data_IF_374411297436
#
_entry.id   IF_374411297436
#
_cell.length_a   1.000
_cell.length_b   1.000
_cell.length_c   1.000
_cell.angle_alpha   90.00
_cell.angle_beta   90.00
_cell.angle_gamma   90.00
#
_symmetry.space_group_name_H-M   'P 1'
#
loop_
_entity.id
_entity.type
_entity.pdbx_description
1 polymer ?
#
# COMPACT_ATOMS: atom_id res chain seq x y z
N UNK A 1 7.38 -36.97 -22.80
CA UNK A 1 6.29 -36.63 -23.00
C UNK A 1 6.49 -35.08 -23.13
N UNK A 2 5.87 -34.28 -24.43
CA UNK A 2 5.79 -32.89 -24.65
C UNK A 2 5.23 -31.97 -23.83
N UNK A 3 5.31 -30.99 -23.57
CA UNK A 3 5.32 -30.04 -22.15
C UNK A 3 3.95 -29.50 -23.45
N UNK A 4 2.95 -28.91 -22.50
CA UNK A 4 1.49 -28.11 -22.75
C UNK A 4 1.60 -26.89 -23.67
N UNK A 5 1.48 -26.50 -24.36
CA UNK A 5 1.28 -25.25 -24.88
C UNK A 5 0.78 -24.36 -24.06
N UNK A 6 1.53 -22.74 -24.36
CA UNK A 6 0.90 -21.78 -23.71
C UNK A 6 -0.53 -21.83 -23.65
N UNK A 7 -1.09 -21.52 -24.68
CA UNK A 7 -2.48 -21.38 -24.44
C UNK A 7 -3.16 -22.42 -24.00
N UNK A 8 -2.63 -24.04 -24.15
CA UNK A 8 -3.37 -25.08 -23.26
C UNK A 8 -3.24 -24.71 -21.75
N UNK A 9 -2.04 -24.15 -21.18
CA UNK A 9 -1.56 -23.80 -20.06
C UNK A 9 -2.21 -22.56 -19.30
N UNK A 10 -2.97 -21.68 -20.22
CA UNK A 10 -4.00 -20.69 -19.72
C UNK A 10 -4.82 -20.87 -19.80
N UNK A 11 -5.81 -21.97 -20.36
CA UNK A 11 -7.20 -22.42 -20.75
C UNK A 11 -7.24 -22.97 -18.84
N UNK A 12 -6.12 -23.98 -18.50
CA UNK A 12 -6.16 -25.12 -18.14
C UNK A 12 -6.13 -23.99 -16.38
N UNK A 13 -5.27 -22.88 -16.41
CA UNK A 13 -5.24 -22.11 -14.90
C UNK A 13 -6.69 -21.29 -15.00
N UNK A 14 -7.09 -20.85 -16.50
CA UNK A 14 -8.10 -19.86 -15.65
C UNK A 14 -9.33 -21.08 -15.46
N UNK A 15 -9.68 -21.88 -15.81
CA UNK A 15 -11.02 -23.02 -15.71
C UNK A 15 -10.76 -23.46 -13.78
N UNK A 16 -9.20 -23.98 -13.68
CA UNK A 16 -8.88 -24.72 -12.29
C UNK A 16 -8.67 -23.19 -11.74
N UNK A 17 -8.20 -21.58 -11.47
CA UNK A 17 -8.67 -20.33 -10.84
C UNK A 17 -9.88 -20.65 -10.40
N UNK A 18 -10.98 -20.49 -11.57
CA UNK A 18 -12.65 -19.77 -11.47
C UNK A 18 -13.00 -21.19 -10.43
N UNK A 19 -12.56 -22.57 -10.52
CA UNK A 19 -13.44 -23.79 -10.05
C UNK A 19 -12.32 -23.94 -8.10
N UNK A 20 -11.35 -23.50 -8.11
CA UNK A 20 -10.66 -23.44 -7.05
C UNK A 20 -11.45 -22.63 -6.01
N UNK A 21 -10.94 -21.37 -6.37
CA UNK A 21 -11.73 -20.24 -5.51
C UNK A 21 -13.21 -20.39 -5.24
N UNK A 22 -13.69 -20.35 -6.44
CA UNK A 22 -15.33 -20.84 -6.18
C UNK A 22 -16.06 -21.97 -4.86
N UNK A 23 -15.11 -23.26 -4.88
CA UNK A 23 -15.03 -23.95 -3.80
C UNK A 23 -14.20 -23.20 -2.62
N UNK A 24 -13.16 -22.48 -2.89
CA UNK A 24 -12.34 -22.09 -1.47
C UNK A 24 -13.29 -21.50 -0.95
N UNK A 25 -14.60 -20.27 -1.21
CA UNK A 25 -15.41 -19.18 -0.88
C UNK A 25 -16.74 -19.66 -0.74
N UNK A 26 -17.20 -21.10 -0.76
CA UNK A 26 -18.24 -22.03 -0.60
C UNK A 26 -18.66 -22.36 0.51
N UNK A 27 -19.75 -21.66 1.15
CA UNK A 27 -19.98 -21.61 3.02
C UNK A 27 -19.66 -23.48 3.06
N UNK A 28 -19.73 -23.51 4.32
CA UNK A 28 -19.46 -25.34 4.63
C UNK A 28 -17.94 -25.27 5.11
N UNK A 29 -17.50 -26.29 5.17
CA UNK A 29 -16.25 -26.98 5.65
C UNK A 29 -15.26 -27.21 4.49
N UNK A 30 -14.60 -25.95 4.28
CA UNK A 30 -13.38 -26.26 3.07
C UNK A 30 -12.34 -27.36 2.62
N UNK A 31 -12.08 -27.99 3.87
CA UNK A 31 -11.39 -29.20 3.40
C UNK A 31 -12.29 -30.00 2.36
N UNK A 32 -13.51 -30.37 2.50
CA UNK A 32 -14.42 -31.17 1.99
C UNK A 32 -15.03 -30.54 0.10
N UNK A 33 -14.86 -29.10 0.80
CA UNK A 33 -15.62 -28.39 -0.56
C UNK A 33 -14.18 -28.48 -1.93
N UNK A 34 -12.57 -28.85 -1.31
CA UNK A 34 -11.53 -28.88 -1.68
C UNK A 34 -10.85 -30.46 -1.97
N UNK A 35 -11.71 -31.42 -1.50
CA UNK A 35 -11.32 -32.63 -1.49
C UNK A 35 -11.17 -33.17 -2.56
N UNK A 36 -11.22 -32.87 -3.67
CA UNK A 36 -11.26 -33.35 -5.17
C UNK A 36 -10.57 -33.00 -6.10
N UNK A 37 -9.59 -31.99 -5.32
CA UNK A 37 -8.68 -31.08 -5.78
C UNK A 37 -7.35 -31.96 -5.53
N UNK A 38 -7.03 -32.42 -4.29
CA UNK A 38 -5.99 -32.91 -3.81
C UNK A 38 -5.79 -34.22 -3.64
N UNK A 39 -4.71 -34.93 -4.15
CA UNK A 39 -4.48 -36.22 -4.20
C UNK A 39 -3.24 -37.00 -3.33
N UNK A 40 -2.96 -37.68 -2.59
CA UNK A 40 -1.88 -38.02 -1.86
C UNK A 40 -0.77 -37.79 -2.40
N UNK A 41 0.08 -37.62 -2.91
CA UNK A 41 0.91 -37.27 -2.92
C UNK A 41 1.45 -35.54 -3.47
N UNK A 42 0.52 -34.90 -3.19
CA UNK A 42 -0.51 -33.60 -3.18
C UNK A 42 0.73 -33.00 -2.02
N UNK A 43 1.30 -31.69 -2.14
CA UNK A 43 2.28 -31.14 -1.24
C UNK A 43 1.90 -29.52 -1.08
N UNK A 44 1.61 -29.19 -0.08
CA UNK A 44 1.25 -27.90 0.41
C UNK A 44 2.12 -26.98 1.15
N UNK A 45 2.17 -25.62 1.25
CA UNK A 45 3.36 -25.35 1.79
C UNK A 45 1.68 -23.52 2.19
N UNK A 46 1.61 -23.43 3.22
CA UNK A 46 0.20 -22.53 3.62
C UNK A 46 0.60 -21.56 4.63
N UNK A 47 0.49 -20.33 4.21
CA UNK A 47 0.19 -19.60 5.17
C UNK A 47 -0.84 -19.37 6.57
N UNK A 48 -0.83 -19.72 7.40
CA UNK A 48 -1.42 -19.88 9.02
C UNK A 48 -2.36 -18.43 8.93
N UNK A 49 -3.42 -18.83 9.58
CA UNK A 49 -4.14 -17.47 9.96
C UNK A 49 -3.70 -16.13 10.09
N UNK A 50 -2.59 -16.53 11.17
CA UNK A 50 -1.59 -14.47 11.09
C UNK A 50 -0.58 -15.06 10.37
N UNK A 51 -0.25 -15.84 8.91
CA UNK A 51 1.02 -15.71 8.43
C UNK A 51 2.61 -15.73 9.23
N UNK A 52 2.54 -16.27 10.16
CA UNK A 52 3.39 -15.54 11.27
C UNK A 52 4.61 -16.93 10.84
N UNK A 53 4.07 -18.24 10.47
CA UNK A 53 4.87 -19.34 10.22
C UNK A 53 4.33 -20.05 8.91
N UNK A 54 5.00 -20.40 8.20
CA UNK A 54 4.42 -21.62 7.28
C UNK A 54 4.20 -22.78 7.76
N UNK A 55 2.82 -23.24 7.67
CA UNK A 55 2.67 -24.87 7.51
C UNK A 55 2.96 -25.69 6.05
N UNK A 56 3.64 -26.67 6.80
CA UNK A 56 3.82 -27.30 5.30
C UNK A 56 3.56 -28.62 5.12
N UNK A 57 2.26 -29.14 4.53
CA UNK A 57 1.44 -30.73 4.79
C UNK A 57 1.91 -31.68 3.68
N UNK A 58 1.65 -32.69 3.89
CA UNK A 58 2.20 -34.03 2.71
C UNK A 58 0.79 -34.91 2.77
N UNK A 59 0.71 -34.88 1.85
CA UNK A 59 -0.87 -35.77 1.65
C UNK A 59 -2.37 -35.28 1.80
N UNK A 60 -2.86 -36.12 0.73
CA UNK A 60 -4.91 -35.62 0.80
C UNK A 60 -5.32 -34.80 2.19
N UNK A 61 -4.91 -36.33 3.32
CA UNK A 61 -5.63 -35.86 4.37
C UNK A 61 -5.22 -34.74 5.08
N UNK A 62 -3.92 -34.61 5.14
CA UNK A 62 -3.30 -33.31 6.20
C UNK A 62 -3.82 -32.11 5.93
N UNK A 63 -4.22 -31.96 4.21
CA UNK A 63 -3.99 -31.23 3.44
C UNK A 63 -5.52 -30.59 4.05
N UNK A 64 -6.59 -31.53 4.01
CA UNK A 64 -7.86 -31.22 4.21
C UNK A 64 -8.26 -30.65 5.48
N UNK A 65 -7.54 -31.88 6.42
CA UNK A 65 -8.18 -31.37 7.76
C UNK A 65 -7.34 -29.88 8.21
N UNK A 66 -6.32 -29.44 7.62
CA UNK A 66 -5.73 -28.26 7.89
C UNK A 66 -6.63 -27.02 7.20
N UNK A 67 -7.11 -27.35 6.25
CA UNK A 67 -8.79 -26.53 5.65
C UNK A 67 -9.66 -26.27 6.30
N UNK A 68 -10.18 -27.55 6.52
CA UNK A 68 -11.10 -27.55 7.93
C UNK A 68 -10.98 -26.66 8.86
N UNK A 69 -9.65 -26.74 9.57
CA UNK A 69 -9.56 -25.75 10.48
C UNK A 69 -9.65 -24.02 10.03
N UNK A 70 -8.43 -24.02 9.01
CA UNK A 70 -8.48 -22.92 8.03
C UNK A 70 -9.92 -22.03 8.12
N UNK A 71 -11.03 -22.89 7.72
CA UNK A 71 -12.20 -22.66 7.29
C UNK A 71 -12.80 -22.42 8.48
N UNK A 72 -12.66 -22.55 9.09
CA UNK A 72 -13.54 -23.00 10.84
C UNK A 72 -12.93 -21.27 11.17
N UNK A 73 -11.82 -20.68 11.50
CA UNK A 73 -11.22 -19.72 11.83
C UNK A 73 -11.43 -18.56 10.81
N UNK A 74 -11.76 -18.56 9.63
CA UNK A 74 -11.93 -17.27 8.68
C UNK A 74 -13.34 -17.27 8.16
N UNK A 75 -14.26 -18.41 8.76
CA UNK A 75 -15.64 -18.35 8.42
C UNK A 75 -16.22 -18.33 7.40
N UNK A 76 -16.95 -16.47 6.71
CA UNK A 76 -16.71 -15.67 5.64
C UNK A 76 -15.73 -14.98 5.29
N UNK A 77 -15.63 -16.01 3.85
CA UNK A 77 -14.30 -15.45 3.40
C UNK A 77 -15.14 -15.05 1.76
N UNK A 78 -13.91 -13.56 1.06
CA UNK A 78 -13.98 -13.76 -0.25
C UNK A 78 -12.51 -13.37 -0.86
N UNK A 79 -12.65 -13.64 -2.10
CA UNK A 79 -11.10 -13.96 -2.45
C UNK A 79 -12.06 -13.05 -3.91
N UNK A 80 -10.62 -12.47 -4.48
CA UNK A 80 -10.42 -11.44 -5.96
C UNK A 80 -9.13 -11.72 -6.44
N UNK A 81 -8.71 -12.43 -7.13
CA UNK A 81 -7.58 -12.63 -8.15
C UNK A 81 -7.34 -11.57 -9.09
N UNK A 82 -6.39 -10.80 -8.28
CA UNK A 82 -6.11 -9.59 -9.45
C UNK A 82 -5.10 -10.09 -10.99
N UNK A 83 -4.11 -10.73 -10.64
CA UNK A 83 -3.10 -11.79 -11.88
C UNK A 83 -3.34 -12.59 -11.86
N UNK A 84 -3.05 -13.22 -12.80
CA UNK A 84 -2.73 -14.98 -12.72
C UNK A 84 -1.73 -15.25 -13.96
N UNK A 85 -0.40 -15.38 -13.74
CA UNK A 85 0.13 -15.90 -15.25
C UNK A 85 0.33 -17.56 -14.88
N UNK A 86 -0.07 -18.08 -16.22
CA UNK A 86 0.24 -19.84 -16.14
C UNK A 86 1.49 -19.67 -17.24
N UNK A 87 2.26 -20.70 -16.90
CA UNK A 87 3.31 -21.41 -17.24
C UNK A 87 3.47 -22.86 -18.06
N UNK A 88 3.66 -23.43 -19.13
CA UNK A 88 3.95 -24.60 -18.88
C UNK A 88 5.11 -25.38 -18.59
N UNK A 89 4.64 -26.24 -17.95
CA UNK A 89 6.07 -27.43 -17.13
C UNK A 89 6.21 -28.58 -17.70
N UNK A 90 7.24 -29.13 -17.28
CA UNK A 90 7.62 -30.89 -17.81
C UNK A 90 6.53 -31.83 -17.72
N UNK A 91 6.11 -32.93 -18.30
CA UNK A 91 5.57 -33.49 -17.92
C UNK A 91 3.60 -33.38 -17.94
N UNK A 92 3.78 -32.20 -18.93
CA UNK A 92 1.97 -32.20 -19.37
C UNK A 92 1.65 -31.01 -18.04
N UNK A 93 2.61 -30.49 -16.87
CA UNK A 93 2.42 -30.12 -16.19
C UNK A 93 2.03 -28.72 -16.26
N UNK A 94 1.32 -27.83 -15.46
CA UNK A 94 0.91 -26.24 -15.58
C UNK A 94 1.45 -25.57 -14.63
N UNK A 95 2.03 -24.65 -13.89
CA UNK A 95 2.72 -23.92 -13.17
C UNK A 95 1.69 -22.49 -13.03
N UNK A 96 1.21 -22.42 -12.18
CA UNK A 96 0.02 -21.17 -12.18
C UNK A 96 0.50 -20.20 -10.95
N UNK A 97 1.08 -18.96 -10.98
CA UNK A 97 1.04 -17.81 -10.17
C UNK A 97 0.11 -16.73 -10.20
N UNK A 98 -0.83 -16.64 -8.74
CA UNK A 98 -1.44 -15.79 -8.69
C UNK A 98 -1.74 -14.67 -7.66
N UNK A 99 -1.65 -13.63 -8.01
CA UNK A 99 -1.63 -12.67 -6.60
C UNK A 99 -3.40 -11.75 -6.28
N UNK A 100 -4.30 -11.75 -5.43
CA UNK A 100 -5.35 -11.62 -4.51
C UNK A 100 -5.60 -10.64 -3.75
N UNK A 101 -6.71 -10.91 -3.69
CA UNK A 101 -7.31 -9.76 -1.95
C UNK A 101 -7.72 -10.97 -1.35
N UNK A 102 -7.50 -11.77 -0.24
CA UNK A 102 -8.69 -12.14 0.75
C UNK A 102 -9.21 -11.89 1.74
N UNK A 103 -10.60 -11.54 1.60
CA UNK A 103 -11.38 -10.59 2.37
C UNK A 103 -11.82 -11.16 3.32
N UNK A 104 -12.00 -11.24 4.94
CA UNK A 104 -12.19 -12.13 6.21
C UNK A 104 -12.87 -10.71 7.20
N UNK A 105 -13.80 -11.54 7.78
CA UNK A 105 -14.02 -10.04 8.94
C UNK A 105 -13.23 -9.57 10.00
N UNK A 106 -13.71 -8.50 9.85
CA UNK A 106 -12.26 -7.00 10.16
C UNK A 106 -10.77 -6.93 9.52
N UNK A 107 -10.29 -7.74 8.53
CA UNK A 107 -9.48 -7.47 7.77
C UNK A 107 -9.22 -8.15 6.04
N UNK A 108 -8.26 -7.82 5.24
CA UNK A 108 -7.45 -7.63 4.41
C UNK A 108 -6.58 -8.28 3.75
N UNK A 109 -6.33 -9.34 2.74
CA UNK A 109 -4.80 -9.61 2.79
C UNK A 109 -4.41 -9.99 1.69
N UNK A 110 -3.27 -9.06 1.05
CA UNK A 110 -2.73 -9.29 0.10
C UNK A 110 -1.96 -10.87 -0.10
N UNK A 111 -2.59 -11.51 -1.01
CA UNK A 111 -2.04 -13.40 -1.02
C UNK A 111 -1.06 -13.08 -2.38
N UNK A 112 -0.23 -13.79 -2.22
CA UNK A 112 0.47 -14.88 -3.59
C UNK A 112 0.45 -16.13 -3.49
N UNK A 113 0.10 -16.46 -4.40
CA UNK A 113 -0.34 -18.22 -4.49
C UNK A 113 -0.21 -18.51 -5.95
N UNK A 114 0.76 -19.96 -6.08
CA UNK A 114 1.24 -20.30 -6.42
C UNK A 114 0.71 -21.97 -6.78
N UNK A 115 0.06 -22.56 -7.69
CA UNK A 115 -0.17 -23.92 -7.94
C UNK A 115 0.88 -24.57 -8.96
N UNK A 116 1.24 -25.33 -8.91
CA UNK A 116 1.75 -26.82 -9.60
C UNK A 116 0.53 -27.66 -9.70
N UNK A 117 -0.30 -27.80 -11.03
CA UNK A 117 -0.99 -28.68 -11.70
C UNK A 117 -0.34 -29.87 -12.19
N UNK A 118 -0.70 -31.11 -11.93
CA UNK A 118 -0.20 -32.54 -12.53
C UNK A 118 -1.63 -33.41 -13.53
N UNK A 119 -1.69 -33.84 -14.46
CA UNK A 119 -2.59 -34.69 -14.72
C UNK A 119 -2.70 -35.64 -14.30
N UNK A 120 -3.78 -36.01 -13.78
CA UNK A 120 -4.43 -37.06 -13.47
C UNK A 120 -4.04 -38.41 -14.04
N UNK A 121 -3.48 -39.61 -13.38
CA UNK A 121 -3.57 -40.69 -13.86
C UNK A 121 -4.53 -41.59 -14.76
N UNK A 122 -4.55 -41.85 -15.74
CA UNK A 122 -5.60 -42.55 -16.57
C UNK A 122 -7.09 -41.50 -16.72
N UNK A 123 -6.94 -40.34 -16.67
CA UNK A 123 -8.05 -39.37 -17.18
C UNK A 123 -7.56 -38.43 -17.95
N UNK A 124 -7.65 -38.00 -19.04
CA UNK A 124 -7.47 -37.13 -20.16
C UNK A 124 -8.13 -35.54 -19.34
N UNK A 125 -7.65 -34.49 -19.37
CA UNK A 125 -7.58 -33.16 -19.44
C UNK A 125 -7.73 -33.14 -17.90
N UNK A 126 -7.92 -33.88 -16.94
CA UNK A 126 -8.19 -33.99 -15.62
C UNK A 126 -6.83 -33.49 -15.07
N UNK A 127 -6.32 -32.42 -13.84
CA UNK A 127 -5.91 -32.09 -12.96
C UNK A 127 -6.05 -32.14 -11.77
N UNK A 128 -5.21 -32.43 -11.06
CA UNK A 128 -5.11 -32.46 -9.55
C UNK A 128 -3.90 -31.15 -8.91
N UNK A 129 -3.78 -30.90 -7.57
CA UNK A 129 -2.94 -30.18 -7.20
C UNK A 129 -1.33 -30.64 -7.03
N UNK A 130 -0.26 -31.09 -7.52
CA UNK A 130 0.36 -31.10 -7.24
C UNK A 130 1.21 -30.89 -6.08
N UNK A 131 1.42 -29.24 -6.05
CA UNK A 131 2.02 -28.40 -5.38
C UNK A 131 1.25 -26.68 -5.04
N UNK A 132 0.95 -26.71 -3.79
CA UNK A 132 0.12 -26.03 -3.41
C UNK A 132 1.45 -24.47 -2.82
N UNK A 133 1.59 -23.26 -3.12
CA UNK A 133 2.03 -22.49 -2.09
C UNK A 133 1.19 -21.68 -1.82
N UNK A 134 0.70 -20.83 -0.82
CA UNK A 134 0.02 -19.63 -0.31
C UNK A 134 0.48 -19.04 0.79
N UNK A 135 0.62 -17.84 0.23
CA UNK A 135 1.69 -16.75 1.20
C UNK A 135 0.35 -15.10 1.40
N UNK A 136 0.80 -14.60 2.24
CA UNK A 136 -0.25 -13.29 2.79
C UNK A 136 1.14 -12.18 2.67
N UNK A 137 1.10 -11.30 2.30
CA UNK A 137 2.16 -10.25 1.38
C UNK A 137 1.58 -9.40 2.74
N UNK A 138 0.48 -8.72 2.66
CA UNK A 138 0.20 -8.09 3.78
C UNK A 138 -0.85 -7.89 4.80
N UNK A 139 -1.22 -7.18 5.59
CA UNK A 139 -2.52 -7.91 6.63
C UNK A 139 -2.79 -6.26 6.61
N UNK A 140 -4.08 -6.06 6.35
CA UNK A 140 -4.52 -4.46 6.25
C UNK A 140 -5.61 -4.72 7.08
N UNK A 141 -5.66 -4.46 8.32
CA UNK A 141 -7.15 -4.67 9.51
C UNK A 141 -7.91 -3.51 8.98
N UNK A 142 -9.22 -3.55 8.71
CA UNK A 142 -10.54 -2.71 8.68
C UNK A 142 -10.58 -2.29 9.85
N UNK A 143 -9.98 -0.78 10.10
CA UNK A 143 -10.03 0.09 11.38
C UNK A 143 -11.79 0.66 10.54
N UNK A 144 -12.72 0.53 11.36
CA UNK A 144 -13.95 1.33 11.78
C UNK A 144 -14.06 2.83 12.07
N UNK A 145 -13.44 4.11 11.65
CA UNK A 145 -13.52 4.98 12.62
C UNK A 145 -14.86 5.11 14.11
N UNK A 146 -13.95 5.63 15.19
CA UNK A 146 -15.51 5.97 16.11
C UNK A 146 -16.36 7.16 15.60
N UNK A 147 -17.56 6.26 15.54
CA UNK A 147 -18.87 7.20 15.20
C UNK A 147 -18.89 6.94 13.43
N UNK A 148 -18.66 5.89 12.97
CA UNK A 148 -19.14 5.40 11.79
C UNK A 148 -19.93 4.75 11.92
N UNK A 149 -21.25 4.57 11.08
CA UNK A 149 -22.69 3.46 11.21
C UNK A 149 -21.87 2.51 9.80
N UNK A 150 -22.16 1.08 9.99
CA UNK A 150 -22.26 -0.13 9.02
C UNK A 150 -23.48 0.74 8.50
N UNK A 151 -23.61 1.04 6.88
CA UNK A 151 -24.66 1.23 6.33
C UNK A 151 -25.13 -0.15 5.34
N UNK A 152 -26.16 -0.57 5.63
CA UNK A 152 -26.84 -1.70 4.31
C UNK A 152 -26.17 -0.88 2.82
N UNK A 153 -26.21 -2.38 1.52
CA UNK A 153 -25.83 -1.66 0.19
C UNK A 153 -27.37 -0.84 -0.66
N UNK A 154 -28.20 -1.42 0.21
CA UNK A 154 -29.83 -0.39 0.04
C UNK A 154 -29.53 0.75 0.68
N UNK A 155 -28.96 1.29 1.32
CA UNK A 155 -28.76 2.53 2.34
C UNK A 155 -28.15 3.35 1.61
N UNK A 156 -26.75 2.66 1.38
CA UNK A 156 -25.71 3.69 0.56
C UNK A 156 -26.00 3.94 -0.79
N UNK A 157 -27.13 3.18 -1.46
CA UNK A 157 -27.10 3.27 -2.42
C UNK A 157 -28.25 4.80 -2.54
N UNK A 158 -29.44 4.94 -1.28
CA UNK A 158 -30.34 5.97 -1.20
C UNK A 158 -29.48 6.87 -0.69
N UNK A 159 -28.20 7.10 0.07
CA UNK A 159 -27.36 7.88 0.21
C UNK A 159 -26.57 8.70 -0.81
N UNK A 160 -26.21 7.76 -1.82
CA UNK A 160 -25.47 8.55 -3.17
C UNK A 160 -26.17 9.20 -3.70
N UNK A 161 -27.89 8.98 -3.73
CA UNK A 161 -28.66 9.13 -4.76
C UNK A 161 -29.16 10.48 -3.94
N UNK A 162 -29.41 10.75 -2.65
CA UNK A 162 -29.41 11.37 -2.67
C UNK A 162 -28.40 12.83 -2.21
N UNK A 163 -27.16 13.00 -2.38
CA UNK A 163 -26.43 13.22 -2.65
C UNK A 163 -25.93 13.94 -3.47
N UNK A 164 -25.92 12.65 -4.97
CA UNK A 164 -26.48 13.40 -6.17
C UNK A 164 -27.59 14.71 -6.57
N UNK A 165 -28.86 14.03 -6.08
CA UNK A 165 -29.91 15.47 -6.48
C UNK A 165 -29.37 16.40 -5.54
N UNK A 166 -28.70 16.59 -4.35
CA UNK A 166 -28.26 17.83 -3.88
C UNK A 166 -27.81 18.82 -4.27
N UNK A 167 -26.55 18.55 -5.23
CA UNK A 167 -25.52 18.50 -6.37
C UNK A 167 -26.02 19.36 -7.55
N UNK A 168 -26.87 18.42 -7.75
CA UNK A 168 -27.70 19.13 -9.17
C UNK A 168 -28.99 20.48 -8.62
N UNK A 169 -29.26 19.77 -7.37
CA UNK A 169 -29.89 21.57 -7.00
C UNK A 169 -28.94 22.47 -6.65
N UNK A 170 -27.91 22.21 -6.51
CA UNK A 170 -26.47 23.29 -5.77
C UNK A 170 -26.31 24.10 -7.05
N UNK A 171 -25.77 23.16 -8.33
CA UNK A 171 -25.67 23.51 -9.58
C UNK A 171 -26.85 24.43 -10.57
N UNK A 172 -28.21 24.24 -10.60
CA UNK A 172 -28.92 24.47 -10.47
C UNK A 172 -29.14 26.16 -9.60
N UNK A 173 -28.60 25.80 -8.84
CA UNK A 173 -29.51 27.08 -7.73
C UNK A 173 -27.79 28.16 -8.32
N UNK A 174 -26.89 27.79 -8.40
CA UNK A 174 -25.51 28.57 -9.07
C UNK A 174 -25.72 29.01 -10.24
N UNK A 175 -26.23 28.30 -11.10
CA UNK A 175 -26.48 28.59 -12.34
C UNK A 175 -27.53 30.07 -12.24
N UNK A 176 -28.77 30.28 -11.58
CA UNK A 176 -29.78 31.01 -11.23
C UNK A 176 -28.90 32.21 -10.76
N UNK A 177 -28.05 32.24 -9.59
CA UNK A 177 -27.59 33.18 -9.19
C UNK A 177 -26.25 33.84 -10.46
N UNK A 178 -26.03 32.85 -11.19
CA UNK A 178 -25.26 33.45 -12.51
C UNK A 178 -25.97 34.60 -13.02
N UNK A 179 -27.47 33.59 -13.78
CA UNK A 179 -28.21 33.74 -14.64
C UNK A 179 -28.76 35.59 -13.91
N UNK A 180 -28.91 35.91 -12.90
CA UNK A 180 -29.52 37.24 -12.34
C UNK A 180 -28.53 38.21 -11.99
N UNK A 181 -27.40 37.67 -12.11
CA UNK A 181 -25.49 38.61 -11.99
C UNK A 181 -25.69 39.31 -13.49
N UNK A 182 -25.82 38.26 -14.32
CA UNK A 182 -25.66 38.72 -15.97
C UNK A 182 -26.77 39.81 -16.40
N UNK A 183 -28.09 39.56 -15.86
CA UNK A 183 -29.07 40.57 -15.87
C UNK A 183 -28.26 41.96 -15.45
N UNK A 184 -28.96 42.36 -14.13
CA UNK A 184 -28.18 43.07 -13.85
C UNK A 184 -27.02 43.66 -14.38
N UNK A 185 -25.96 43.36 -14.64
CA UNK A 185 -25.20 44.15 -15.35
C UNK A 185 -25.66 44.32 -17.16
N UNK A 186 -26.17 43.47 -17.61
CA UNK A 186 -26.95 43.94 -18.66
C UNK A 186 -27.80 45.50 -18.29
N UNK A 187 -28.51 45.74 -17.40
CA UNK A 187 -29.39 46.89 -17.07
C UNK A 187 -28.78 47.82 -16.83
N UNK A 188 -27.68 47.70 -16.04
CA UNK A 188 -26.22 48.70 -15.68
C UNK A 188 -25.70 49.51 -16.94
N UNK A 189 -25.04 48.70 -17.72
CA UNK A 189 -24.87 49.29 -19.44
C UNK A 189 -26.01 49.83 -19.88
N UNK A 190 -27.25 49.49 -20.01
CA UNK A 190 -28.28 50.06 -20.69
C UNK A 190 -28.39 51.37 -20.13
N UNK A 191 -28.76 51.62 -18.83
CA UNK A 191 -29.17 53.25 -18.14
C UNK A 191 -27.63 53.98 -18.45
N UNK A 192 -26.05 53.61 -18.15
CA UNK A 192 -25.38 54.34 -18.96
C UNK A 192 -25.01 54.70 -20.69
N UNK A 193 -26.03 54.06 -21.58
CA UNK A 193 -26.01 54.28 -22.91
C UNK A 193 -26.94 55.06 -23.25
N UNK A 194 -27.88 55.48 -22.03
CA UNK A 194 -28.54 56.83 -22.34
C UNK A 194 -28.02 58.17 -22.86
N UNK A 195 -27.87 58.56 -24.09
CA UNK A 195 -27.55 60.05 -24.91
C UNK A 195 -27.86 61.32 -23.90
N UNK A 196 -26.45 61.62 -23.17
CA UNK A 196 -26.30 63.30 -22.87
C UNK A 196 -26.78 63.91 -23.78
N UNK A 197 -27.88 64.69 -23.93
CA UNK A 197 -28.59 65.95 -24.98
C UNK A 197 -27.22 66.96 -24.57
N UNK A 198 -26.83 67.28 -25.12
CA UNK A 198 -26.23 68.54 -25.04
C UNK A 198 -27.23 69.92 -25.18
N UNK A 199 -27.12 71.18 -24.86
CA UNK A 199 -26.59 72.38 -25.19
C UNK A 199 -26.72 73.04 -24.16
N UNK A 200 -26.03 74.39 -23.91
CA UNK A 200 -25.52 75.20 -22.80
C UNK A 200 -26.06 76.69 -22.70
N UNK A 201 -26.19 77.08 -21.39
CA UNK A 201 -26.95 78.49 -21.11
C UNK A 201 -26.03 78.82 -19.77
N UNK A 202 -24.84 80.33 -19.73
CA UNK A 202 -24.90 80.45 -18.82
C UNK A 202 -25.30 80.60 -17.45
N UNK A 203 -24.20 81.21 -16.63
CA UNK A 203 -24.13 81.42 -15.24
C UNK A 203 -25.12 82.34 -15.14
N UNK A 204 -25.61 83.17 -13.42
CA UNK A 204 -24.82 82.96 -12.34
C UNK A 204 -25.24 82.43 -10.77
N UNK A 205 -24.33 82.48 -10.06
CA UNK A 205 -24.17 82.51 -9.06
C UNK A 205 -25.95 82.38 -7.83
N UNK A 206 -25.77 81.71 -6.76
CA UNK A 206 -26.73 81.78 -5.58
C UNK A 206 -25.93 80.33 -4.64
N UNK A 207 -25.30 80.87 -4.22
CA UNK A 207 -25.17 80.51 -2.16
C UNK A 207 -26.03 79.10 -1.40
N UNK A 208 -25.60 78.06 -1.34
CA UNK A 208 -25.83 77.61 0.25
C UNK A 208 -25.42 76.14 0.51
N UNK A 209 -25.37 75.83 1.95
CA UNK A 209 -24.63 75.07 2.50
C UNK A 209 -25.31 74.02 2.63
N UNK A 210 -24.25 72.91 2.03
CA UNK A 210 -24.15 71.81 3.48
C UNK A 210 -23.27 70.70 3.60
N UNK A 211 -22.50 70.35 4.78
CA UNK A 211 -22.17 69.51 5.13
C UNK A 211 -21.41 68.23 4.14
N UNK A 212 -20.01 67.98 4.20
CA UNK A 212 -19.50 66.62 4.54
C UNK A 212 -19.04 66.35 5.58
N UNK A 213 -19.32 64.86 5.77
CA UNK A 213 -18.06 64.37 6.74
C UNK A 213 -16.97 63.22 5.86
N UNK A 214 -16.05 63.21 6.42
CA UNK A 214 -14.32 63.35 5.60
C UNK A 214 -14.25 61.42 5.25
N UNK A 215 -13.04 61.83 4.24
CA UNK A 215 -12.01 61.16 3.92
C UNK A 215 -11.72 60.74 4.68
N UNK A 216 -10.29 59.42 4.87
CA UNK A 216 -8.92 59.21 5.49
C UNK A 216 -9.02 58.39 3.75
N UNK A 217 -8.08 59.13 3.26
CA UNK A 217 -6.52 58.90 3.30
C UNK A 217 -6.06 57.30 2.48
N UNK A 218 -6.04 57.01 1.35
CA UNK A 218 -4.60 56.84 0.52
C UNK A 218 -3.59 56.09 1.23
N UNK A 219 -3.28 54.57 0.82
CA UNK A 219 -2.02 53.66 0.90
C UNK A 219 -1.97 53.46 -0.48
N UNK A 220 -1.37 53.46 -1.68
CA UNK A 220 -0.64 53.03 -2.21
C UNK A 220 -0.29 51.78 -3.09
N UNK A 221 -0.44 52.08 -3.93
CA UNK A 221 -0.04 51.18 -5.48
C UNK A 221 1.68 51.30 -5.32
N UNK A 222 2.47 50.24 -5.63
CA UNK A 222 2.28 49.89 -7.28
C UNK A 222 2.10 48.74 -7.11
N UNK A 223 2.20 47.98 -8.40
CA UNK A 223 2.74 47.56 -10.21
C UNK A 223 3.48 46.50 -9.67
N UNK A 224 2.99 45.24 -10.62
CA UNK A 224 3.23 44.66 -11.88
C UNK A 224 4.41 44.49 -12.70
N UNK A 225 4.96 43.58 -12.37
CA UNK A 225 5.99 42.81 -13.24
C UNK A 225 6.11 41.25 -12.45
N UNK A 226 6.47 40.31 -13.50
CA UNK A 226 6.24 39.76 -14.83
C UNK A 226 6.70 38.51 -15.34
N UNK A 227 6.29 37.84 -16.28
CA UNK A 227 5.75 36.90 -17.16
C UNK A 227 7.24 35.65 -16.91
N UNK A 228 7.50 34.59 -17.04
CA UNK A 228 7.79 33.22 -17.06
C UNK A 228 9.50 33.14 -16.95
N UNK A 229 10.59 32.42 -17.76
CA UNK A 229 9.78 31.31 -18.38
C UNK A 229 10.07 29.73 -17.63
N UNK A 230 9.27 28.50 -18.64
CA UNK A 230 10.16 27.07 -18.33
C UNK A 230 11.03 27.06 -19.22
N UNK A 231 12.09 26.01 -18.71
CA UNK A 231 13.43 24.93 -18.78
C UNK A 231 14.02 24.78 -18.03
N UNK A 232 14.86 24.01 -18.19
CA UNK A 232 15.03 23.02 -18.89
C UNK A 232 16.25 21.70 -18.11
N UNK A 233 16.15 20.14 -18.98
CA UNK A 233 17.17 18.74 -18.35
C UNK A 233 18.62 19.61 -18.04
N UNK A 234 19.05 18.32 -17.18
CA UNK A 234 20.56 18.20 -17.91
C UNK A 234 20.79 16.73 -18.16
N UNK A 235 21.15 16.50 -19.61
CA UNK A 235 21.85 14.96 -20.09
C UNK A 235 22.99 15.45 -19.97
N UNK A 236 24.12 14.26 -19.25
CA UNK A 236 25.52 13.92 -19.92
C UNK A 236 26.45 14.62 -19.96
N UNK A 237 28.02 14.22 -19.07
CA UNK A 237 28.72 13.04 -19.63
C UNK A 237 29.48 12.60 -18.47
N UNK A 238 29.92 11.45 -18.33
CA UNK A 238 30.81 10.65 -18.90
C UNK A 238 32.23 10.87 -19.15
N UNK A 239 32.83 10.73 -18.04
CA UNK A 239 34.75 10.20 -18.30
C UNK A 239 35.53 9.29 -17.69
N UNK A 240 36.09 8.46 -17.57
CA UNK A 240 37.05 7.68 -17.59
C UNK A 240 38.18 7.75 -16.36
N UNK A 241 39.00 6.63 -15.77
CA UNK A 241 39.85 6.32 -15.88
C UNK A 241 40.11 5.12 -14.99
N UNK A 242 41.00 4.21 -15.77
CA UNK A 242 41.42 2.72 -15.68
C UNK A 242 42.30 2.84 -14.81
N UNK A 243 42.86 2.20 -13.51
CA UNK A 243 44.47 1.57 -13.37
C UNK A 243 44.65 0.37 -12.48
N UNK A 244 45.21 -0.34 -13.05
CA UNK A 244 45.87 -2.11 -12.89
C UNK A 244 46.51 -2.08 -11.89
N UNK A 245 46.71 -3.45 -11.00
CA UNK A 245 47.66 -4.30 -10.29
C UNK A 245 48.93 -4.07 -10.66
N UNK A 246 49.94 -4.91 -10.05
CA UNK A 246 49.93 -5.40 -8.76
C UNK A 246 50.99 -5.85 -7.70
N UNK A 247 50.76 -6.71 -6.60
CA UNK A 247 51.80 -7.27 -5.74
C UNK A 247 51.88 -7.17 -4.27
N UNK A 248 52.26 -8.34 -3.51
CA UNK A 248 52.94 -9.59 -3.31
C UNK A 248 53.48 -9.73 -1.94
N UNK A 249 52.48 -10.24 -1.08
CA UNK A 249 53.01 -10.65 0.37
C UNK A 249 54.25 -10.94 0.61
N UNK A 250 55.03 -11.65 2.09
CA UNK A 250 53.88 -12.55 2.91
C UNK A 250 54.19 -12.44 4.57
N UNK A 251 53.51 -13.55 4.97
CA UNK A 251 53.76 -14.04 6.60
C UNK A 251 53.44 -13.14 7.88
N UNK A 252 52.84 -14.03 8.77
CA UNK A 252 52.70 -15.05 9.47
C UNK A 252 51.53 -14.87 10.49
N UNK A 253 50.71 -16.03 10.62
CA UNK A 253 50.27 -16.75 11.76
C UNK A 253 49.27 -16.14 12.63
N UNK A 254 47.97 -17.15 12.98
CA UNK A 254 47.05 -17.91 13.78
C UNK A 254 46.03 -16.91 14.55
N UNK A 255 44.82 -16.66 14.27
CA UNK A 255 43.74 -17.12 15.40
C UNK A 255 42.83 -17.51 14.40
N UNK A 256 41.63 -18.51 14.91
CA UNK A 256 40.89 -18.53 14.14
C UNK A 256 39.77 -17.43 14.09
N UNK A 257 38.96 -16.94 13.61
CA UNK A 257 37.74 -16.34 13.91
C UNK A 257 36.76 -16.94 12.71
N UNK A 258 35.60 -16.78 12.91
CA UNK A 258 34.53 -17.48 12.47
C UNK A 258 34.52 -16.89 11.00
N UNK A 259 33.76 -17.38 9.68
CA UNK A 259 34.29 -16.71 8.36
C UNK A 259 33.61 -15.36 8.77
N UNK A 260 33.67 -14.59 7.41
CA UNK A 260 32.41 -12.77 7.68
C UNK A 260 31.13 -13.29 6.56
N UNK A 261 30.28 -13.34 7.20
CA UNK A 261 28.92 -13.47 6.27
C UNK A 261 28.47 -12.10 5.85
N UNK A 262 28.29 -13.03 4.49
CA UNK A 262 28.44 -12.21 2.81
C UNK A 262 28.08 -10.61 2.68
N UNK A 263 27.82 -9.78 1.90
CA UNK A 263 27.77 -8.45 1.88
C UNK A 263 26.55 -8.19 2.74
N UNK A 264 26.89 -7.42 3.81
CA UNK A 264 25.88 -6.83 4.71
C UNK A 264 24.62 -6.04 3.91
N UNK A 265 23.54 -6.76 3.76
CA UNK A 265 22.27 -6.45 3.03
C UNK A 265 21.96 -5.09 3.82
N UNK A 266 22.19 -3.84 2.92
CA UNK A 266 21.50 -2.70 3.42
C UNK A 266 19.81 -2.97 3.51
N UNK A 267 19.91 -1.91 4.76
CA UNK A 267 18.34 -2.63 5.60
C UNK A 267 18.40 -1.12 5.93
N UNK A 268 17.05 -0.52 6.31
CA UNK A 268 16.44 0.41 6.66
C UNK A 268 15.93 0.09 8.28
N UNK A 269 16.19 -0.70 8.67
CA UNK A 269 15.79 -1.74 10.16
C UNK A 269 16.72 -2.13 10.90
N UNK A 270 16.50 -1.52 12.18
CA UNK A 270 17.22 -2.10 13.21
C UNK A 270 16.48 -2.96 14.26
N UNK A 271 16.90 -3.99 14.63
CA UNK A 271 16.23 -4.78 16.54
C UNK A 271 17.20 -4.50 17.27
N UNK A 272 16.52 -3.98 18.34
CA UNK A 272 16.59 -4.39 20.06
C UNK A 272 16.53 -5.57 20.33
N UNK A 273 17.48 -6.35 20.74
CA UNK A 273 17.39 -7.58 21.03
C UNK A 273 17.00 -7.44 23.03
N UNK A 274 16.34 -8.45 23.41
CA UNK A 274 16.07 -8.82 24.76
C UNK A 274 15.74 -7.35 25.64
N UNK A 275 14.15 -6.81 25.02
CA UNK A 275 14.04 -5.41 25.45
C UNK A 275 13.02 -6.08 26.63
N UNK A 276 13.69 -5.30 28.07
CA UNK A 276 12.25 -5.80 29.24
C UNK A 276 11.10 -4.93 29.05
N UNK A 277 10.47 -5.73 29.32
CA UNK A 277 8.90 -5.32 29.13
C UNK A 277 7.88 -4.31 29.83
N UNK A 278 9.10 -3.83 30.96
CA UNK A 278 9.01 -2.27 31.11
C UNK A 278 9.27 -1.13 30.43
N UNK A 279 9.73 -1.41 29.73
CA UNK A 279 10.06 -0.43 28.05
C UNK A 279 9.12 -0.30 27.16
N UNK A 280 8.40 0.90 26.82
CA UNK A 280 7.48 1.23 25.83
C UNK A 280 8.25 1.82 24.56
N UNK A 281 7.35 1.36 23.83
CA UNK A 281 7.80 1.43 22.42
C UNK A 281 8.21 2.83 21.67
N UNK A 282 7.30 4.15 22.66
CA UNK A 282 7.81 5.40 23.19
C UNK A 282 9.46 5.57 23.82
N UNK A 283 9.86 4.95 24.44
CA UNK A 283 10.71 5.20 25.26
C UNK A 283 12.08 4.69 24.28
N UNK A 284 12.16 3.72 23.70
CA UNK A 284 12.81 3.14 22.58
C UNK A 284 12.95 4.40 21.42
N UNK A 285 11.62 5.02 20.77
CA UNK A 285 11.70 6.11 19.89
C UNK A 285 12.38 7.32 20.36
N UNK A 286 11.90 7.49 21.34
CA UNK A 286 12.75 8.81 22.32
C UNK A 286 14.60 8.49 22.19
N UNK A 287 14.93 7.16 22.85
CA UNK A 287 16.21 7.00 22.67
C UNK A 287 16.69 6.91 21.12
N UNK A 288 16.43 6.56 20.26
CA UNK A 288 16.60 6.32 18.86
C UNK A 288 16.62 8.10 18.28
N UNK A 289 15.94 8.68 18.58
CA UNK A 289 15.89 10.25 18.67
C UNK A 289 17.73 10.97 18.79
N UNK A 290 17.45 10.36 20.33
CA UNK A 290 18.44 11.07 20.99
C UNK A 290 19.81 10.25 20.21
N UNK A 291 19.62 9.49 20.09
CA UNK A 291 21.18 9.02 19.20
C UNK A 291 20.76 9.28 17.47
N UNK A 292 20.70 10.52 17.57
CA UNK A 292 20.63 11.09 16.08
C UNK A 292 19.51 10.62 14.70
N UNK A 293 18.53 9.74 15.18
CA UNK A 293 17.41 9.07 13.77
C UNK A 293 16.71 9.24 13.96
N UNK A 294 15.41 9.68 13.43
CA UNK A 294 14.74 10.73 13.47
C UNK A 294 13.57 8.87 13.52
N UNK A 295 13.00 7.57 14.13
CA UNK A 295 12.24 6.69 13.72
C UNK A 295 10.77 6.73 13.05
N UNK A 296 10.73 6.29 11.65
CA UNK A 296 9.37 5.93 11.03
C UNK A 296 8.61 5.60 12.03
N UNK A 297 8.50 4.15 12.19
CA UNK A 297 7.92 3.35 13.22
C UNK A 297 8.47 2.60 14.14
N UNK A 298 7.91 1.50 15.09
CA UNK A 298 8.37 1.23 16.04
C UNK A 298 7.37 0.06 16.46
N UNK A 299 7.59 -1.55 16.23
CA UNK A 299 6.97 -2.27 16.76
C UNK A 299 7.73 -3.78 17.46
N UNK A 300 6.73 -4.19 18.23
CA UNK A 300 7.53 -5.60 19.05
C UNK A 300 7.92 -7.10 17.98
N UNK A 301 8.55 -7.12 18.28
CA UNK A 301 8.65 -8.44 17.44
C UNK A 301 9.61 -9.70 18.20
N UNK A 302 9.15 -10.86 17.41
CA UNK A 302 9.50 -12.14 17.83
C UNK A 302 8.47 -12.78 19.24
N UNK A 303 8.33 -14.28 19.94
CA UNK A 303 7.30 -15.31 20.22
C UNK A 303 6.80 -14.86 21.56
N UNK A 304 7.37 -13.52 22.29
CA UNK A 304 7.94 -13.23 23.36
C UNK A 304 7.43 -11.24 23.36
N UNK A 305 7.12 -10.97 22.60
CA UNK A 305 7.45 -9.53 22.64
C UNK A 305 8.82 -8.87 22.82
N UNK A 306 9.52 -9.93 23.06
CA UNK A 306 11.22 -9.77 23.93
C UNK A 306 12.02 -8.48 23.02
N UNK A 307 11.61 -8.43 21.67
CA UNK A 307 12.51 -7.45 20.72
C UNK A 307 11.72 -6.79 20.63
N UNK A 308 12.15 -5.27 19.96
CA UNK A 308 11.53 -4.19 19.32
C UNK A 308 12.79 -4.13 17.52
N UNK A 309 11.75 -4.29 16.94
CA UNK A 309 12.25 -3.54 15.86
C UNK A 309 11.60 -2.02 15.22
N UNK A 310 13.13 -1.19 14.75
CA UNK A 310 12.72 0.12 14.32
C UNK A 310 12.66 0.88 12.76
N UNK A 311 12.00 1.49 12.54
CA UNK A 311 12.11 1.65 11.07
C UNK A 311 12.88 3.25 10.86
N UNK A 312 14.14 3.05 10.09
CA UNK A 312 14.08 4.64 10.11
C UNK A 312 14.24 4.79 8.53
N UNK A 313 14.44 6.44 8.29
CA UNK A 313 13.84 7.08 6.75
C UNK A 313 15.23 6.66 5.72
N UNK A 314 16.11 6.18 6.85
CA UNK A 314 17.45 6.02 5.55
C UNK A 314 18.68 5.14 6.31
N UNK A 315 18.99 4.29 4.97
CA UNK A 315 20.23 3.38 5.34
C UNK A 315 21.41 4.15 6.30
N UNK A 316 21.49 5.32 6.07
CA UNK A 316 22.57 6.27 6.56
C UNK A 316 22.17 6.38 8.16
N UNK A 317 20.55 6.59 8.09
CA UNK A 317 20.20 6.37 9.50
C UNK A 317 20.07 5.30 10.28
N UNK A 318 20.52 4.50 9.55
CA UNK A 318 19.98 2.55 10.14
C UNK A 318 22.02 2.43 10.69
N UNK A 319 22.86 3.06 9.70
CA UNK A 319 24.19 3.31 9.90
C UNK A 319 24.75 3.69 11.38
N UNK A 320 23.91 4.74 11.77
CA UNK A 320 24.51 5.84 13.02
C UNK A 320 23.79 5.20 13.68
N UNK A 321 22.71 4.27 13.85
CA UNK A 321 22.11 3.84 14.92
C UNK A 321 22.77 2.75 15.45
N UNK A 322 23.38 2.02 14.38
CA UNK A 322 24.02 0.38 14.68
C UNK A 322 25.67 0.68 14.52
N UNK A 323 26.38 2.09 14.59
CA UNK A 323 27.15 2.63 15.20
C UNK A 323 27.11 2.53 16.72
N UNK A 324 25.90 2.91 17.72
CA UNK A 324 25.28 3.09 18.59
C UNK A 324 25.79 1.97 19.72
N UNK A 325 25.40 0.79 18.94
CA UNK A 325 25.70 -0.66 19.15
C UNK A 325 24.94 -1.26 20.61
N UNK A 326 25.05 -0.37 21.52
CA UNK A 326 23.55 -0.83 22.76
C UNK A 326 23.14 0.55 23.03
N UNK A 327 22.30 0.38 23.93
CA UNK A 327 21.41 1.68 24.55
C UNK A 327 21.07 1.22 26.00
N UNK A 328 21.48 2.14 26.59
CA UNK A 328 20.81 1.78 28.42
C UNK A 328 19.49 2.47 28.52
N UNK A 329 18.54 1.79 28.44
CA UNK A 329 16.88 1.83 29.02
C UNK A 329 16.87 1.00 30.08
N UNK A 330 15.94 1.56 31.17
CA UNK A 330 15.69 0.88 32.64
C UNK A 330 16.54 0.52 32.82
N UNK A 331 17.49 0.96 32.91
CA UNK A 331 18.66 0.28 33.63
C UNK A 331 19.51 -0.77 33.55
N UNK A 332 19.28 -1.30 31.91
CA UNK A 332 19.89 -2.43 31.05
C UNK A 332 20.22 -1.32 30.15
N UNK A 333 21.15 -3.05 29.28
CA UNK A 333 21.95 -2.55 28.48
C UNK A 333 21.05 -3.15 27.05
N UNK A 334 20.71 -2.60 26.32
CA UNK A 334 20.12 -3.42 25.11
C UNK A 334 20.58 -3.09 24.09
N UNK A 335 21.13 -4.57 23.06
CA UNK A 335 21.80 -4.42 22.04
C UNK A 335 20.87 -3.98 20.85
N UNK A 336 21.28 -3.37 19.92
CA UNK A 336 20.93 -3.49 18.13
C UNK A 336 21.73 -3.77 17.58
N UNK A 337 20.80 -4.14 16.89
CA UNK A 337 21.84 -5.21 15.87
C UNK A 337 20.99 -4.84 14.35
N UNK A 338 21.65 -4.97 13.20
CA UNK A 338 21.07 -4.99 11.70
C UNK A 338 20.18 -6.14 11.77
N UNK A 339 18.85 -6.00 11.32
CA UNK A 339 17.68 -6.19 11.28
C UNK A 339 16.97 -6.04 9.50
N UNK A 340 16.43 -7.29 8.80
CA UNK A 340 16.01 -7.67 7.43
C UNK A 340 14.45 -8.23 8.12
N UNK A 341 13.52 -7.76 7.83
CA UNK A 341 11.92 -7.87 7.51
C UNK A 341 12.01 -9.42 7.20
#
# INVERSE_FOLDING_TARGET
MTSPSLAEAHNVASAFLTQFYNKFVQPGDLGSNLQDLYSDNSYVTLADVDDTQPVTLCGKLQILNHYSNLGNIMNIRKMHVMTADALPAPNKNVQIVCQGVLYVPGSHRIFLHIFTLAPAPFRENTYYIAADYLRFVNVEHEVIPEGAKVVSKEDMARCIEEELRRQELEKLAEMERAQRRAQQQQQQQQQRAAPQHKDPVAAPAATQQRERPPRPARAERPEKEERRPRTEKPKYNKDEKKSEKPSASPAEKKRETPAPRGPKQMTTFVRLCEVPEEIKLSDIKTEVTRAGAEPVDAYWFGKNSQHAVVELPSVSSTTTILRVGTFKMGGKEIKVVSFTP
#
